data_IF_649977701713
#
_entry.id   IF_649977701713
#
_cell.length_a   1.000
_cell.length_b   1.000
_cell.length_c   1.000
_cell.angle_alpha   90.00
_cell.angle_beta   90.00
_cell.angle_gamma   90.00
#
_symmetry.space_group_name_H-M   'P 1'
#
loop_
_entity.id
_entity.type
_entity.pdbx_description
1 polymer ?
#
# COMPACT_ATOMS: atom_id res chain seq x y z
N UNK A 1 11.72 16.29 17.64
CA UNK A 1 10.16 16.29 16.37
C UNK A 1 9.33 16.33 16.98
N UNK A 2 8.21 17.27 16.15
CA UNK A 2 6.96 16.56 16.75
C UNK A 2 6.47 15.28 16.50
N UNK A 3 5.53 14.30 16.46
CA UNK A 3 5.14 13.34 15.92
C UNK A 3 3.42 13.52 15.53
N UNK A 4 3.55 13.37 14.29
CA UNK A 4 1.80 13.62 13.50
C UNK A 4 1.25 12.12 14.40
N UNK A 5 -0.27 12.23 14.47
CA UNK A 5 -0.80 11.35 14.63
C UNK A 5 -0.82 10.63 13.24
N UNK A 6 -0.41 9.17 12.48
CA UNK A 6 -0.71 8.48 11.43
C UNK A 6 -1.50 7.52 11.14
N UNK A 7 -2.06 6.87 10.33
CA UNK A 7 -2.46 5.59 10.46
C UNK A 7 -2.27 5.23 8.71
N UNK A 8 -1.83 3.69 8.48
CA UNK A 8 -1.44 3.04 7.15
C UNK A 8 -2.85 2.23 7.17
N UNK A 9 -3.69 2.74 5.71
CA UNK A 9 -4.19 1.67 5.68
C UNK A 9 -4.02 0.43 5.23
N UNK A 10 -5.33 -0.99 5.27
CA UNK A 10 -4.89 -1.99 4.50
C UNK A 10 -6.29 -2.75 3.96
N UNK A 11 -5.78 -3.66 3.59
CA UNK A 11 -7.15 -4.95 3.35
C UNK A 11 -7.72 -5.06 4.57
N UNK A 12 -9.12 -5.53 4.59
CA UNK A 12 -9.47 -5.91 6.04
C UNK A 12 -9.14 -7.74 6.27
N UNK A 13 -8.73 -7.55 7.41
CA UNK A 13 -7.71 -8.86 8.04
C UNK A 13 -6.21 -8.95 7.86
N UNK A 14 -5.74 -7.84 7.30
CA UNK A 14 -4.31 -7.65 7.22
C UNK A 14 -3.63 -6.61 8.23
N UNK A 15 -4.73 -6.12 9.58
CA UNK A 15 -4.17 -5.02 10.45
C UNK A 15 -3.11 -5.57 11.07
N UNK A 16 -3.44 -6.84 11.41
CA UNK A 16 -2.13 -7.27 12.37
C UNK A 16 -1.12 -7.91 11.85
N UNK A 17 -0.91 -7.83 10.75
CA UNK A 17 0.21 -7.71 8.95
C UNK A 17 1.42 -6.88 9.54
N UNK A 18 0.48 -5.35 9.20
CA UNK A 18 0.53 -4.21 9.24
C UNK A 18 1.57 -3.80 10.92
N UNK A 19 0.67 -4.06 11.63
CA UNK A 19 1.31 -3.62 13.12
C UNK A 19 2.28 -4.66 13.16
N UNK A 20 2.30 -5.84 12.86
CA UNK A 20 4.02 -6.39 12.84
C UNK A 20 5.07 -5.38 12.43
N UNK A 21 4.87 -5.02 11.14
CA UNK A 21 5.61 -3.93 9.76
C UNK A 21 5.98 -3.36 11.13
N UNK A 22 5.00 -2.29 11.67
CA UNK A 22 5.27 -0.87 12.17
C UNK A 22 6.30 -1.26 13.48
N UNK A 23 5.61 -2.41 13.99
CA UNK A 23 6.57 -2.90 15.34
C UNK A 23 8.13 -3.13 15.20
N UNK A 24 8.49 -3.45 14.27
CA UNK A 24 9.54 -4.26 13.65
C UNK A 24 10.64 -2.94 12.89
N UNK A 25 9.43 -1.67 12.83
CA UNK A 25 10.28 -0.40 12.68
C UNK A 25 10.33 0.48 13.87
N UNK A 26 10.33 -0.32 15.21
CA UNK A 26 9.88 0.50 16.45
C UNK A 26 8.65 1.83 17.02
N UNK A 27 8.01 1.31 16.23
CA UNK A 27 6.63 2.24 15.96
C UNK A 27 5.44 1.47 16.76
N UNK A 28 4.58 2.06 17.53
CA UNK A 28 3.72 1.46 18.16
C UNK A 28 2.06 1.43 17.94
N UNK A 29 2.10 0.46 17.63
CA UNK A 29 0.53 0.78 16.22
C UNK A 29 -0.45 0.24 17.03
N UNK A 30 -2.11 0.39 16.67
CA UNK A 30 -2.69 0.50 17.36
C UNK A 30 -3.84 0.30 16.13
N UNK A 31 -4.46 -0.92 16.08
CA UNK A 31 -5.18 -1.50 14.57
C UNK A 31 -6.55 -1.21 15.21
N UNK A 32 -7.87 -0.46 14.04
CA UNK A 32 -9.05 -0.24 14.17
C UNK A 32 -9.55 0.24 12.87
N UNK A 33 -10.63 -0.96 12.25
CA UNK A 33 -11.24 -0.88 11.44
C UNK A 33 -10.42 -0.66 9.60
N UNK A 34 -9.57 -1.91 9.54
CA UNK A 34 -8.92 -1.70 8.13
C UNK A 34 -7.64 -0.57 8.22
N UNK A 35 -7.29 0.05 9.57
CA UNK A 35 -6.50 1.28 9.51
C UNK A 35 -5.60 0.48 10.58
N UNK A 36 -4.31 1.42 10.65
CA UNK A 36 -3.32 0.81 12.10
C UNK A 36 -2.66 2.08 12.62
N UNK A 37 -3.40 2.62 13.30
CA UNK A 37 -2.85 4.21 13.70
C UNK A 37 -1.14 3.98 14.26
N UNK A 38 -0.65 4.87 14.42
CA UNK A 38 0.79 4.97 15.41
C UNK A 38 1.10 6.47 15.17
N UNK A 39 1.83 6.89 15.93
CA UNK A 39 2.55 8.41 15.96
C UNK A 39 4.24 8.00 15.39
N UNK A 40 4.46 9.27 14.33
CA UNK A 40 5.09 9.16 13.83
C UNK A 40 6.23 10.63 13.47
N UNK A 41 6.94 10.65 13.56
CA UNK A 41 7.96 11.92 13.06
C UNK A 41 8.39 11.81 11.64
N UNK A 42 8.63 13.02 10.98
CA UNK A 42 8.88 12.93 9.26
C UNK A 42 9.89 11.66 8.45
N UNK A 43 11.13 11.17 9.45
CA UNK A 43 11.93 10.03 9.06
C UNK A 43 11.06 8.97 9.34
N UNK A 44 10.09 8.84 10.52
CA UNK A 44 9.37 7.59 10.39
C UNK A 44 8.22 6.98 9.38
N UNK A 45 7.87 8.45 9.17
CA UNK A 45 6.43 8.50 7.77
C UNK A 45 7.73 7.90 6.91
N UNK A 46 8.71 8.46 6.61
CA UNK A 46 8.89 7.99 4.67
C UNK A 46 9.44 6.67 5.40
N UNK A 47 10.16 5.96 6.89
CA UNK A 47 9.96 4.85 6.82
C UNK A 47 9.03 3.93 6.38
N UNK A 48 8.09 4.33 7.21
CA UNK A 48 6.71 3.65 6.83
C UNK A 48 6.44 3.65 5.54
N UNK A 49 6.46 4.55 4.52
CA UNK A 49 6.17 4.58 3.03
C UNK A 49 6.76 3.82 2.34
N UNK A 50 8.43 3.56 2.51
CA UNK A 50 9.37 2.89 2.29
C UNK A 50 9.12 1.34 2.10
N UNK A 51 8.73 0.71 3.61
CA UNK A 51 9.15 -0.56 4.11
C UNK A 51 7.55 -1.68 4.35
N UNK A 52 7.01 -0.60 4.56
CA UNK A 52 5.34 -1.27 4.30
C UNK A 52 5.07 -2.30 3.40
N UNK A 53 4.31 -3.59 3.40
CA UNK A 53 4.63 -4.06 2.24
C UNK A 53 2.99 -4.36 2.49
N UNK A 54 2.54 -4.51 3.09
CA UNK A 54 0.97 -5.14 3.78
C UNK A 54 0.00 -3.87 3.62
N UNK A 55 0.44 -2.76 3.58
CA UNK A 55 -0.40 -1.69 3.74
C UNK A 55 -0.49 -0.87 2.14
N UNK A 56 -1.57 -0.39 2.10
CA UNK A 56 -1.99 0.39 0.76
C UNK A 56 -1.82 2.12 0.65
N UNK A 57 -1.67 2.55 1.67
CA UNK A 57 -1.30 4.07 2.11
C UNK A 57 -1.38 4.55 3.40
N UNK A 58 -0.28 5.69 3.59
CA UNK A 58 0.48 6.22 4.57
C UNK A 58 -0.35 7.13 5.14
N UNK A 59 -1.11 7.45 5.65
CA UNK A 59 -1.70 9.15 6.17
C UNK A 59 -1.28 9.65 7.08
N UNK A 60 -1.39 11.31 7.60
CA UNK A 60 -0.83 12.05 8.57
C UNK A 60 -2.73 12.20 8.97
N UNK A 61 -3.11 12.27 9.74
CA UNK A 61 -4.78 12.84 10.39
C UNK A 61 -4.17 14.25 11.03
N UNK A 62 -5.74 14.57 9.90
CA UNK A 62 -5.34 16.12 10.48
C UNK A 62 -5.94 16.24 11.84
N UNK A 63 -7.29 15.76 11.74
CA UNK A 63 -8.84 15.93 12.49
C UNK A 63 -9.63 14.60 12.31
N UNK A 64 -10.17 14.36 13.53
CA UNK A 64 -11.49 13.25 13.62
C UNK A 64 -12.96 14.25 14.46
N UNK A 65 -13.57 14.03 13.78
CA UNK A 65 -14.91 14.61 14.26
C UNK A 65 -16.06 13.80 13.43
N UNK A 66 -17.27 14.00 14.57
CA UNK A 66 -19.03 13.78 13.70
C UNK A 66 -19.32 14.41 13.35
N UNK A 67 -20.03 13.91 11.96
CA UNK A 67 -20.72 14.96 11.12
C UNK A 67 -21.89 13.74 10.47
N UNK A 68 -23.37 14.25 10.24
CA UNK A 68 -24.32 13.74 10.18
C UNK A 68 -25.31 14.64 8.96
N UNK A 69 -24.59 15.46 8.35
CA UNK A 69 -24.95 16.40 7.73
C UNK A 69 -23.73 17.29 6.82
N UNK A 70 -24.19 17.73 5.49
CA UNK A 70 -23.22 18.45 4.95
C UNK A 70 -22.78 19.62 5.60
N UNK A 71 -23.80 20.31 6.19
CA UNK A 71 -23.37 21.62 6.81
C UNK A 71 -22.20 21.14 8.12
N UNK A 72 -22.53 20.37 9.03
CA UNK A 72 -21.52 19.74 9.96
C UNK A 72 -20.25 19.43 9.69
N UNK A 73 -20.06 18.68 8.38
CA UNK A 73 -19.08 18.39 7.47
C UNK A 73 -18.17 19.84 6.92
N UNK A 74 -19.04 20.66 6.33
CA UNK A 74 -18.74 21.71 6.15
C UNK A 74 -17.85 22.63 7.29
N UNK A 75 -18.14 22.52 8.10
CA UNK A 75 -18.14 23.68 9.10
C UNK A 75 -16.79 22.96 9.81
N UNK A 76 -16.61 21.72 10.23
CA UNK A 76 -15.89 20.84 10.85
C UNK A 76 -14.34 20.70 10.14
N UNK A 77 -14.30 20.70 8.55
CA UNK A 77 -13.21 20.67 8.08
C UNK A 77 -12.36 22.24 7.72
N UNK A 78 -13.94 23.52 7.62
CA UNK A 78 -13.34 24.71 7.42
C UNK A 78 -12.68 25.61 9.22
N UNK A 79 -12.71 24.39 10.32
CA UNK A 79 -11.87 24.60 11.37
C UNK A 79 -10.87 24.34 11.87
N UNK A 80 -10.60 23.86 10.68
CA UNK A 80 -9.18 23.49 10.56
C UNK A 80 -8.13 24.53 10.11
N UNK A 81 -7.08 25.14 10.89
CA UNK A 81 -6.13 26.11 10.33
C UNK A 81 -5.06 25.38 9.59
N UNK A 82 -5.85 25.61 8.20
CA UNK A 82 -5.28 24.75 7.22
C UNK A 82 -3.56 25.41 6.27
N UNK A 83 -3.48 26.57 6.93
CA UNK A 83 -2.24 27.22 6.76
C UNK A 83 -1.35 26.35 7.40
N UNK A 84 -1.02 25.65 8.37
CA UNK A 84 -0.27 24.51 8.93
C UNK A 84 0.33 23.61 7.84
N UNK A 85 -0.95 23.05 7.01
CA UNK A 85 -0.59 22.12 6.25
C UNK A 85 -0.08 22.46 4.81
N UNK A 86 -1.01 23.72 4.01
CA UNK A 86 -1.36 23.83 2.77
C UNK A 86 -0.50 24.98 2.52
N UNK A 87 0.42 25.75 1.81
CA UNK A 87 0.77 26.89 1.73
C UNK A 87 -0.22 27.79 1.16
N UNK A 88 -0.36 29.39 0.18
CA UNK A 88 -1.14 29.74 -0.50
C UNK A 88 -1.33 29.71 -2.13
N UNK A 89 -0.41 28.41 -2.26
CA UNK A 89 -0.30 28.05 -3.93
C UNK A 89 -0.47 26.41 -3.77
N UNK A 90 -0.46 25.82 -2.90
CA UNK A 90 -0.25 23.92 -2.80
C UNK A 90 -1.64 23.77 -3.63
N UNK A 91 -1.72 22.63 -4.55
CA UNK A 91 -2.25 21.87 -5.21
C UNK A 91 -2.96 20.79 -4.15
N UNK A 92 -4.16 20.50 -3.89
CA UNK A 92 -4.90 19.83 -2.79
C UNK A 92 -5.90 19.13 -3.64
N UNK A 93 -5.99 18.07 -4.45
CA UNK A 93 -7.24 17.30 -4.84
C UNK A 93 -7.79 16.68 -3.88
N UNK A 94 -9.23 16.72 -3.05
CA UNK A 94 -9.77 16.16 -2.28
C UNK A 94 -10.16 14.60 -2.46
N UNK A 95 -10.11 13.40 -2.25
CA UNK A 95 -10.52 12.63 -2.54
C UNK A 95 -11.68 11.90 -0.99
N UNK A 96 -12.07 10.94 -1.21
CA UNK A 96 -12.83 10.68 0.29
C UNK A 96 -13.12 9.32 -0.01
N UNK A 97 -13.97 8.90 0.71
CA UNK A 97 -15.07 7.44 0.90
C UNK A 97 -16.04 7.65 2.09
N UNK A 98 -16.87 7.06 2.19
CA UNK A 98 -17.99 6.69 2.96
C UNK A 98 -18.99 5.51 3.19
N UNK A 99 -18.53 5.05 4.22
CA UNK A 99 -19.06 3.66 4.03
C UNK A 99 -19.91 3.85 5.92
N UNK A 100 -21.01 3.10 5.49
CA UNK A 100 -22.14 2.84 7.01
C UNK A 100 -22.24 4.41 7.55
N UNK A 101 -22.64 4.83 6.40
CA UNK A 101 -23.10 6.68 7.27
C UNK A 101 -23.87 7.53 6.58
N UNK A 102 -24.59 8.36 7.13
CA UNK A 102 -25.63 9.17 6.91
C UNK A 102 -25.30 10.25 5.50
N UNK A 103 -24.05 10.67 5.48
CA UNK A 103 -23.57 11.11 4.94
C UNK A 103 -22.78 9.92 3.29
N UNK A 104 -23.70 9.81 2.19
CA UNK A 104 -23.54 8.55 1.04
C UNK A 104 -22.67 9.46 0.39
N UNK A 105 -22.68 10.05 -0.56
CA UNK A 105 -22.58 10.93 -1.22
C UNK A 105 -21.13 10.95 -1.65
N UNK A 106 -19.89 10.80 -2.20
CA UNK A 106 -18.75 10.88 -1.96
C UNK A 106 -18.26 11.93 -2.45
N UNK A 107 -19.16 12.19 -3.67
CA UNK A 107 -18.73 13.66 -5.10
C UNK A 107 -18.95 14.65 -3.90
N UNK A 108 -20.48 14.96 -3.26
CA UNK A 108 -20.50 15.94 -2.53
C UNK A 108 -19.45 16.25 -1.13
N UNK A 109 -19.23 14.83 -0.11
CA UNK A 109 -17.95 14.94 0.89
C UNK A 109 -16.58 15.78 0.01
N UNK A 110 -16.57 14.89 -1.38
CA UNK A 110 -15.49 15.62 -1.79
C UNK A 110 -15.52 16.87 -2.35
N UNK A 111 -16.94 17.83 -2.91
CA UNK A 111 -16.80 19.06 -3.54
C UNK A 111 -17.00 20.31 -2.01
N UNK A 112 -18.01 19.43 -1.16
CA UNK A 112 -17.93 20.46 0.13
C UNK A 112 -16.50 20.43 1.06
N UNK A 113 -15.54 19.16 0.96
CA UNK A 113 -14.54 19.35 1.40
C UNK A 113 -13.38 20.42 0.99
N UNK A 114 -13.79 20.26 -0.92
CA UNK A 114 -12.60 21.44 -1.30
C UNK A 114 -13.07 22.62 -1.09
N UNK A 115 -14.63 22.97 -0.80
CA UNK A 115 -14.73 24.26 -0.40
C UNK A 115 -14.38 24.86 0.90
N UNK A 116 -15.01 24.03 1.52
CA UNK A 116 -14.36 24.28 3.03
C UNK A 116 -13.13 24.79 3.36
N UNK A 117 -11.85 23.90 2.87
CA UNK A 117 -10.76 24.45 2.49
C UNK A 117 -10.28 25.47 2.07
N UNK A 118 -10.80 25.44 0.95
CA UNK A 118 -10.22 27.01 0.00
C UNK A 118 -11.14 28.37 1.03
N UNK A 119 -12.13 27.95 1.15
CA UNK A 119 -12.78 29.25 2.17
C UNK A 119 -12.03 29.55 3.18
N UNK A 120 -11.44 28.31 4.28
CA UNK A 120 -10.42 28.41 5.70
C UNK A 120 -8.99 29.52 4.98
N UNK A 121 -8.63 28.78 3.47
CA UNK A 121 -7.64 29.20 3.11
C UNK A 121 -7.83 30.64 2.75
N UNK A 122 -8.68 31.14 2.09
CA UNK A 122 -8.84 32.68 1.84
C UNK A 122 -9.12 32.93 3.06
N UNK A 123 -9.46 32.91 3.80
CA UNK A 123 -9.74 33.77 4.85
C UNK A 123 -8.56 33.84 6.16
N UNK A 124 -7.66 33.15 5.75
CA UNK A 124 -6.28 33.07 6.39
C UNK A 124 -5.40 33.86 5.78
N UNK A 125 -5.01 33.79 4.28
CA UNK A 125 -4.39 34.46 3.80
C UNK A 125 -4.87 35.73 2.87
N UNK A 126 -5.93 36.21 3.20
CA UNK A 126 -6.61 37.52 2.35
C UNK A 126 -7.01 37.45 0.94
N UNK A 127 -7.52 36.40 0.54
CA UNK A 127 -6.98 35.54 -0.70
C UNK A 127 -9.01 35.97 -1.38
N UNK A 128 -8.82 36.73 -2.82
CA UNK A 128 -9.86 36.42 -3.21
C UNK A 128 -10.09 35.32 -4.47
N UNK A 129 -9.24 34.78 -4.46
CA UNK A 129 -8.67 33.94 -5.77
C UNK A 129 -7.56 32.82 -5.17
N UNK A 130 -7.61 31.63 -5.07
CA UNK A 130 -6.82 30.42 -4.59
C UNK A 130 -6.36 29.79 -5.82
N UNK A 131 -5.47 30.07 -6.14
CA UNK A 131 -4.42 29.42 -7.26
C UNK A 131 -3.88 27.80 -6.32
N UNK A 132 -3.83 26.64 -7.40
CA UNK A 132 -3.04 25.67 -7.20
C UNK A 132 -2.43 25.45 -8.13
N UNK A 133 -0.61 25.95 -8.02
CA UNK A 133 0.64 26.09 -8.99
C UNK A 133 1.75 25.62 -8.20
N UNK A 134 1.90 25.06 -7.38
CA UNK A 134 2.90 24.42 -6.29
C UNK A 134 2.38 22.84 -6.04
N UNK A 135 3.20 22.42 -5.08
CA UNK A 135 3.27 21.52 -4.38
C UNK A 135 2.05 20.55 -4.33
N UNK A 136 1.84 19.51 -4.89
CA UNK A 136 0.31 18.68 -4.69
C UNK A 136 0.70 17.82 -3.44
N UNK A 137 -0.46 18.17 -2.20
CA UNK A 137 -1.20 17.49 -0.76
C UNK A 137 -2.23 16.84 -0.99
N UNK A 138 -2.40 15.99 -1.56
CA UNK A 138 -3.71 15.08 -1.67
C UNK A 138 -4.57 15.29 -0.55
N UNK A 139 -5.53 15.83 -0.30
CA UNK A 139 -6.56 15.46 0.87
C UNK A 139 -7.38 14.42 1.13
N UNK A 140 -7.65 13.73 2.04
CA UNK A 140 -8.41 12.72 2.30
C UNK A 140 -9.56 12.58 3.53
N UNK A 141 -10.86 12.56 2.52
CA UNK A 141 -11.61 12.54 3.64
C UNK A 141 -12.70 11.50 3.94
N UNK A 142 -12.61 10.81 4.91
CA UNK A 142 -13.11 9.91 4.84
C UNK A 142 -14.63 9.29 6.21
N UNK A 143 -15.31 9.25 5.64
CA UNK A 143 -16.89 9.09 6.78
C UNK A 143 -16.79 7.68 6.74
N UNK A 144 -16.52 7.20 8.17
CA UNK A 144 -16.72 5.57 8.54
C UNK A 144 -17.82 5.71 9.82
N UNK A 145 -19.16 5.27 9.62
CA UNK A 145 -19.93 5.10 11.01
C UNK A 145 -20.14 6.40 11.49
N UNK A 146 -20.59 7.77 10.24
CA UNK A 146 -20.40 9.19 10.96
C UNK A 146 -19.53 9.85 11.24
N UNK A 147 -18.24 9.30 11.83
CA UNK A 147 -16.92 9.78 11.78
C UNK A 147 -15.61 10.22 11.19
N UNK A 148 -15.98 11.08 11.11
CA UNK A 148 -15.09 12.17 9.58
C UNK A 148 -13.40 12.29 10.18
N UNK A 149 -12.84 11.53 9.30
CA UNK A 149 -11.33 12.02 9.42
C UNK A 149 -10.68 12.62 8.30
N UNK A 150 -10.38 13.35 8.63
CA UNK A 150 -9.59 14.37 7.73
C UNK A 150 -8.00 13.94 7.63
N UNK A 151 -7.62 13.75 6.55
CA UNK A 151 -6.14 13.21 6.36
C UNK A 151 -5.44 13.34 5.19
N UNK A 152 -3.75 14.03 5.23
CA UNK A 152 -3.34 13.77 3.78
C UNK A 152 -2.36 12.87 3.64
N UNK A 153 -2.79 11.94 2.55
CA UNK A 153 -1.96 11.24 1.88
C UNK A 153 -0.18 11.23 1.90
N UNK A 154 0.30 10.88 2.32
CA UNK A 154 1.49 10.64 2.29
C UNK A 154 2.24 9.96 1.02
N UNK A 155 1.88 8.46 0.69
CA UNK A 155 1.98 7.81 -0.33
C UNK A 155 1.60 8.45 -1.80
N UNK A 156 0.60 8.99 -1.56
CA UNK A 156 0.30 9.58 -3.31
C UNK A 156 -0.20 8.21 -3.83
N UNK A 157 0.27 7.38 -4.72
CA UNK A 157 -0.17 6.30 -5.36
C UNK A 157 -0.05 5.50 -4.43
N UNK A 158 -0.91 4.39 -4.36
CA UNK A 158 -0.99 3.32 -3.61
C UNK A 158 0.03 2.76 -3.30
N UNK A 159 0.53 1.77 -2.52
CA UNK A 159 1.92 1.25 -1.95
C UNK A 159 1.81 0.25 -2.71
N UNK A 160 0.56 -0.93 -3.57
CA UNK A 160 0.45 -1.86 -4.20
C UNK A 160 1.22 -1.42 -5.13
N UNK A 161 1.25 -0.20 -6.08
CA UNK A 161 1.98 -0.29 -7.33
C UNK A 161 3.91 -0.23 -6.69
N UNK A 162 4.30 -0.94 -6.85
CA UNK A 162 5.66 -1.49 -6.60
C UNK A 162 6.54 -0.90 -7.64
N UNK A 163 6.17 -0.50 -8.79
CA UNK A 163 6.79 -0.47 -10.13
C UNK A 163 7.23 -1.34 -11.05
N UNK A 164 7.32 -2.62 -10.78
CA UNK A 164 7.78 -3.74 -10.87
C UNK A 164 6.46 -4.24 -12.05
N UNK A 165 5.24 -3.79 -12.15
CA UNK A 165 4.51 -4.76 -13.35
C UNK A 165 4.26 -3.39 -14.21
N UNK A 166 4.00 -4.12 -15.25
CA UNK A 166 3.36 -3.84 -16.46
C UNK A 166 1.90 -3.56 -16.27
N UNK A 167 1.28 -2.87 -17.16
CA UNK A 167 -0.44 -2.43 -17.75
C UNK A 167 -0.49 -3.66 -17.49
N UNK A 168 -0.39 -4.79 -18.46
CA UNK A 168 -1.70 -5.40 -19.14
C UNK A 168 -1.21 -6.94 -18.52
N UNK A 169 -1.27 -7.06 -17.41
CA UNK A 169 -1.83 -8.15 -16.93
C UNK A 169 -3.17 -8.53 -16.22
N UNK A 170 -3.72 -9.33 -16.71
CA UNK A 170 -5.30 -9.36 -16.21
C UNK A 170 -5.52 -9.72 -14.61
N UNK A 171 -6.17 -9.02 -13.86
CA UNK A 171 -6.52 -8.78 -12.66
C UNK A 171 -5.21 -9.54 -11.35
N UNK A 172 -4.23 -9.48 -11.77
CA UNK A 172 -3.51 -10.22 -10.85
C UNK A 172 -3.96 -9.60 -9.26
N UNK A 173 -3.53 -10.90 -8.05
CA UNK A 173 -3.78 -10.69 -7.19
C UNK A 173 -3.35 -9.01 -6.44
N UNK A 174 -3.48 -8.27 -5.78
CA UNK A 174 -2.66 -7.13 -5.18
C UNK A 174 -1.22 -7.17 -4.65
N UNK A 175 -0.45 -6.79 -4.57
CA UNK A 175 1.02 -6.79 -4.11
C UNK A 175 0.92 -7.17 -2.21
N UNK A 176 0.17 -6.13 -2.01
CA UNK A 176 -0.38 -5.95 -0.61
C UNK A 176 -0.23 -7.06 0.03
N UNK A 177 -1.53 -7.54 -0.58
CA UNK A 177 -2.61 -9.43 -0.51
C UNK A 177 -1.54 -10.12 -0.41
N UNK A 178 -0.97 -10.27 -1.22
CA UNK A 178 0.40 -11.42 -1.44
C UNK A 178 1.49 -11.50 -0.30
N UNK A 179 1.73 -9.72 0.32
CA UNK A 179 2.80 -9.70 1.18
C UNK A 179 1.99 -9.96 2.60
N UNK A 180 0.98 -9.84 2.45
CA UNK A 180 0.23 -10.43 3.94
C UNK A 180 0.10 -11.87 4.15
N UNK A 181 -0.56 -12.28 2.92
CA UNK A 181 -1.05 -13.70 2.70
C UNK A 181 0.95 -14.53 3.49
N UNK A 182 2.25 -14.17 3.04
CA UNK A 182 3.59 -14.50 2.83
C UNK A 182 3.44 -14.39 4.22
N UNK A 183 3.04 -13.39 5.81
CA UNK A 183 3.37 -12.82 6.67
C UNK A 183 2.82 -13.58 7.52
N UNK A 184 1.53 -13.89 7.28
CA UNK A 184 0.37 -14.70 8.01
C UNK A 184 0.77 -16.02 8.05
N UNK A 185 1.94 -16.84 6.98
CA UNK A 185 2.54 -18.04 7.38
C UNK A 185 4.06 -18.06 8.02
N UNK A 186 3.88 -16.87 8.59
CA UNK A 186 5.59 -16.73 9.75
C UNK A 186 6.43 -17.84 8.47
N UNK A 187 6.32 -17.36 7.58
CA UNK A 187 7.41 -18.16 6.42
C UNK A 187 8.79 -17.37 6.81
N UNK A 188 10.00 -17.72 7.57
CA UNK A 188 11.39 -17.28 7.47
C UNK A 188 12.58 -17.55 6.62
N UNK A 189 13.17 -18.78 6.89
CA UNK A 189 14.68 -19.85 6.26
C UNK A 189 14.37 -21.37 5.34
N UNK A 190 12.89 -21.11 5.21
CA UNK A 190 13.21 -22.77 4.31
C UNK A 190 12.27 -22.09 2.89
N UNK A 191 12.63 -22.83 1.93
CA UNK A 191 12.47 -22.92 0.76
C UNK A 191 10.43 -22.60 0.20
N UNK A 192 10.17 -21.48 -0.38
CA UNK A 192 9.44 -21.58 -1.21
C UNK A 192 8.49 -21.46 -2.17
N UNK A 193 7.64 -22.00 -2.16
CA UNK A 193 6.70 -22.68 -3.38
C UNK A 193 5.57 -21.98 -4.07
N UNK A 194 5.02 -21.47 -5.49
CA UNK A 194 4.04 -20.79 -6.12
C UNK A 194 3.82 -21.58 -6.72
N UNK A 195 3.15 -22.36 -6.85
CA UNK A 195 2.81 -23.62 -8.07
C UNK A 195 2.02 -23.33 -9.22
N UNK A 196 1.39 -22.46 -8.91
CA UNK A 196 0.16 -21.60 -9.88
C UNK A 196 0.25 -20.00 -10.10
N UNK A 197 1.76 -19.83 -10.07
CA UNK A 197 2.11 -18.45 -10.31
C UNK A 197 1.73 -17.35 -10.80
N UNK A 198 1.16 -17.24 -12.27
CA UNK A 198 0.81 -16.50 -12.90
C UNK A 198 1.83 -15.45 -13.57
N UNK A 199 1.98 -14.19 -13.37
CA UNK A 199 2.92 -12.88 -13.18
C UNK A 199 3.40 -13.15 -12.45
N UNK A 200 3.46 -14.36 -11.26
CA UNK A 200 4.98 -13.99 -10.12
C UNK A 200 4.64 -13.25 -9.40
N UNK A 201 3.26 -12.96 -8.85
CA UNK A 201 3.07 -11.82 -7.82
C UNK A 201 3.83 -12.21 -6.16
N UNK A 202 3.16 -13.76 -5.97
CA UNK A 202 3.62 -13.97 -4.78
C UNK A 202 4.92 -14.55 -4.64
N UNK A 203 5.54 -14.95 -5.79
CA UNK A 203 7.30 -15.43 -5.73
C UNK A 203 7.76 -14.42 -5.65
N UNK A 204 7.79 -13.26 -6.24
CA UNK A 204 8.33 -11.73 -6.03
C UNK A 204 7.75 -11.20 -5.06
N UNK A 205 6.77 -10.92 -4.15
CA UNK A 205 6.51 -10.68 -3.47
C UNK A 205 7.63 -11.26 -2.02
N UNK A 206 7.53 -12.81 -1.59
CA UNK A 206 8.34 -13.65 -0.93
C UNK A 206 9.84 -12.95 -1.35
N UNK A 207 10.53 -12.99 -2.40
CA UNK A 207 11.64 -12.64 -2.81
C UNK A 207 12.16 -11.71 -2.35
N UNK A 208 11.02 -10.21 -2.14
CA UNK A 208 11.59 -8.92 -2.01
C UNK A 208 11.70 -9.14 -0.28
N UNK A 209 10.61 -9.67 0.30
CA UNK A 209 10.73 -10.15 1.61
C UNK A 209 11.95 -11.33 2.04
N UNK A 210 12.42 -11.97 1.90
CA UNK A 210 13.47 -12.83 1.70
C UNK A 210 15.20 -11.81 1.43
N UNK A 211 15.19 -11.06 0.54
CA UNK A 211 16.14 -10.49 0.67
C UNK A 211 16.39 -9.11 1.84
N UNK A 212 15.36 -8.89 2.40
CA UNK A 212 14.88 -7.64 3.09
C UNK A 212 14.91 -6.50 1.83
N UNK A 213 14.70 -6.51 0.87
CA UNK A 213 14.58 -5.21 -0.03
C UNK A 213 12.97 -4.62 0.22
N UNK A 214 12.97 -3.34 0.16
CA UNK A 214 12.01 -2.83 0.58
C UNK A 214 11.00 -2.00 -0.41
N UNK A 215 9.60 -2.27 -0.04
CA UNK A 215 8.68 -2.69 -1.58
C UNK A 215 8.76 -1.22 -2.57
N UNK A 216 8.68 0.03 -1.49
CA UNK A 216 8.56 1.43 -1.99
C UNK A 216 10.28 1.72 -2.42
N UNK A 217 10.92 0.99 -2.52
CA UNK A 217 12.41 1.53 -2.56
C UNK A 217 12.69 1.91 -4.31
N UNK A 218 11.99 1.72 -5.65
CA UNK A 218 12.19 1.79 -6.45
C UNK A 218 10.87 3.23 -7.24
N UNK A 219 10.07 3.63 -6.18
CA UNK A 219 9.03 4.71 -6.45
C UNK A 219 9.19 6.24 -5.85
N UNK A 220 8.55 6.49 -6.25
CA UNK A 220 8.08 8.14 -5.62
C UNK A 220 7.16 7.86 -4.52
N UNK A 221 7.16 9.06 -3.77
CA UNK A 221 6.37 9.17 -3.07
C UNK A 221 5.50 10.90 -2.84
N UNK A 222 4.20 11.16 -2.59
CA UNK A 222 3.38 12.50 -2.78
C UNK A 222 4.45 13.30 -1.80
N UNK A 223 4.73 13.03 -0.28
CA UNK A 223 5.56 13.75 0.80
C UNK A 223 6.83 13.68 0.50
N UNK A 224 7.15 13.43 -0.43
CA UNK A 224 8.35 13.25 -0.65
C UNK A 224 8.77 14.84 -1.56
N UNK A 225 8.38 15.33 -2.11
CA UNK A 225 7.75 16.74 -2.41
C UNK A 225 7.36 17.54 -2.15
N UNK A 226 7.15 17.22 -0.41
CA UNK A 226 6.59 18.57 -0.09
C UNK A 226 7.08 19.59 0.87
N UNK A 227 8.14 19.14 1.29
CA UNK A 227 9.37 20.16 1.76
C UNK A 227 10.50 19.30 1.63
N UNK A 228 11.74 20.50 1.86
CA UNK A 228 12.92 19.86 2.23
C UNK A 228 13.37 18.87 3.30
N UNK A 229 12.66 18.76 4.40
CA UNK A 229 12.65 17.63 5.39
C UNK A 229 12.14 16.45 5.22
N UNK A 230 10.80 16.31 4.46
CA UNK A 230 10.73 15.10 3.86
C UNK A 230 11.50 14.17 2.81
N UNK A 231 11.87 15.57 1.81
CA UNK A 231 12.65 15.28 1.13
C UNK A 231 14.07 14.34 1.73
N UNK A 232 14.50 15.29 2.41
CA UNK A 232 15.81 14.62 3.11
C UNK A 232 15.46 13.37 3.66
N UNK A 233 14.69 13.15 4.60
CA UNK A 233 14.50 11.81 5.07
C UNK A 233 13.73 10.73 4.16
N UNK A 234 13.39 10.67 3.09
CA UNK A 234 13.50 10.32 2.24
C UNK A 234 14.80 9.71 1.55
N UNK A 235 15.31 10.41 0.88
CA UNK A 235 16.71 10.25 0.55
C UNK A 235 17.67 9.61 1.47
N UNK A 236 17.21 9.46 3.17
CA UNK A 236 18.41 8.72 4.20
C UNK A 236 17.94 7.44 4.08
N UNK A 237 17.01 7.48 4.19
CA UNK A 237 15.62 5.71 4.34
C UNK A 237 16.09 5.27 3.30
N UNK A 238 15.99 5.41 2.13
CA UNK A 238 16.47 5.02 0.63
C UNK A 238 18.17 4.67 0.45
N UNK A 239 19.03 5.03 1.61
CA UNK A 239 20.09 4.57 1.35
C UNK A 239 19.93 3.60 2.14
N UNK A 240 19.39 3.65 3.91
CA UNK A 240 19.45 2.68 4.83
C UNK A 240 18.68 1.19 3.93
N UNK A 241 17.47 1.35 3.55
CA UNK A 241 17.03 0.37 2.71
C UNK A 241 18.24 -0.04 1.90
N UNK A 242 18.69 0.23 1.37
CA UNK A 242 19.37 -0.33 0.32
C UNK A 242 20.81 -1.14 0.85
N UNK A 243 21.53 -0.20 2.20
CA UNK A 243 22.30 -1.15 2.94
C UNK A 243 21.59 -2.14 3.62
N UNK A 244 20.36 -2.51 3.67
CA UNK A 244 19.84 -3.39 4.69
C UNK A 244 19.51 -4.70 4.01
N UNK A 245 19.61 -4.43 2.39
CA UNK A 245 19.51 -5.77 1.38
C UNK A 245 20.72 -7.05 1.47
N UNK A 246 19.87 -8.28 1.65
CA UNK A 246 20.48 -9.72 2.23
C UNK A 246 21.28 -9.77 0.90
N UNK A 247 22.41 -10.12 0.51
CA UNK A 247 23.64 -10.75 -0.47
C UNK A 247 23.79 -11.78 -0.13
N UNK A 248 23.37 -12.77 1.33
CA UNK A 248 24.11 -13.98 1.20
C UNK A 248 23.05 -14.84 0.87
N UNK A 249 23.47 -16.43 0.78
CA UNK A 249 23.31 -17.63 0.20
C UNK A 249 21.62 -17.54 0.83
N UNK A 250 20.30 -17.72 -0.02
CA UNK A 250 18.92 -17.37 1.16
C UNK A 250 18.58 -18.67 0.29
N UNK A 251 17.43 -18.96 1.19
CA UNK A 251 16.85 -20.41 0.36
C UNK A 251 15.94 -20.24 -0.60
N UNK A 252 15.90 -21.04 -1.64
CA UNK A 252 14.97 -21.09 -3.01
C UNK A 252 13.46 -20.33 -2.86
N UNK A 253 13.30 -19.62 -3.66
CA UNK A 253 11.77 -19.20 -4.36
C UNK A 253 11.77 -20.06 -5.25
N UNK A 254 11.02 -21.23 -5.68
CA UNK A 254 10.35 -21.40 -6.97
C UNK A 254 8.88 -20.81 -7.32
N UNK A 255 8.73 -20.34 -8.62
CA UNK A 255 7.68 -19.99 -9.59
C UNK A 255 7.09 -21.03 -10.35
N UNK A 256 6.25 -22.00 -10.12
CA UNK A 256 6.08 -22.82 -11.60
C UNK A 256 4.24 -22.22 -11.86
N UNK A 257 4.26 -22.54 -13.14
CA UNK A 257 2.96 -22.49 -13.76
C UNK A 257 3.00 -22.94 -15.02
N UNK A 258 1.93 -23.77 -15.55
CA UNK A 258 1.79 -24.78 -16.90
C UNK A 258 1.99 -23.80 -18.41
N UNK A 259 1.86 -22.65 -18.08
CA UNK A 259 2.13 -21.53 -19.34
C UNK A 259 3.47 -20.95 -19.34
N UNK A 260 3.95 -21.16 -20.21
CA UNK A 260 5.26 -20.48 -20.40
C UNK A 260 5.11 -19.11 -21.07
N UNK A 261 4.43 -18.69 -21.57
CA UNK A 261 3.88 -17.05 -21.74
C UNK A 261 3.68 -16.38 -20.72
N UNK A 262 3.19 -17.46 -19.59
CA UNK A 262 2.81 -16.17 -18.27
C UNK A 262 4.27 -16.47 -17.60
N UNK A 263 4.90 -17.27 -17.71
CA UNK A 263 6.65 -17.89 -17.03
C UNK A 263 6.94 -16.61 -17.58
N UNK A 264 7.02 -16.27 -18.43
CA UNK A 264 8.12 -15.05 -19.42
C UNK A 264 7.98 -14.08 -18.49
N UNK A 265 6.53 -13.65 -18.71
CA UNK A 265 6.02 -12.01 -17.50
C UNK A 265 6.53 -12.27 -16.52
N UNK A 266 6.23 -12.88 -16.00
CA UNK A 266 6.38 -13.16 -14.25
C UNK A 266 8.34 -13.17 -14.26
N UNK A 267 9.01 -13.69 -14.94
CA UNK A 267 10.45 -13.25 -15.45
C UNK A 267 10.80 -11.81 -15.25
N UNK A 268 10.06 -11.20 -16.72
CA UNK A 268 10.52 -9.67 -16.50
C UNK A 268 10.01 -9.44 -15.48
N UNK A 269 8.80 -9.33 -14.89
CA UNK A 269 8.57 -8.55 -13.81
C UNK A 269 9.42 -8.68 -12.51
N UNK A 270 10.01 -10.05 -11.91
CA UNK A 270 11.22 -10.13 -11.07
C UNK A 270 12.22 -9.19 -11.84
N UNK A 271 12.72 -9.55 -12.79
CA UNK A 271 13.89 -8.55 -13.13
C UNK A 271 13.26 -7.24 -13.25
N UNK A 272 12.77 -6.54 -13.18
CA UNK A 272 11.90 -5.18 -12.96
C UNK A 272 12.44 -4.96 -11.23
N UNK A 273 11.67 -5.74 -10.38
CA UNK A 273 11.73 -5.95 -8.73
C UNK A 273 13.06 -5.97 -8.30
N UNK A 274 14.15 -6.87 -9.19
CA UNK A 274 15.64 -6.57 -8.83
C UNK A 274 15.89 -8.28 -7.99
N UNK A 275 15.03 -9.50 -8.43
CA UNK A 275 15.07 -10.72 -7.96
C UNK A 275 15.03 -11.85 -8.83
N UNK A 276 15.02 -11.09 -10.18
CA UNK A 276 14.79 -12.64 -10.85
C UNK A 276 15.79 -13.68 -10.69
N UNK A 277 16.72 -13.67 -10.25
CA UNK A 277 18.16 -14.21 -9.72
C UNK A 277 17.81 -15.00 -7.84
N UNK A 278 16.52 -14.48 -7.45
CA UNK A 278 16.29 -15.23 -6.03
C UNK A 278 15.01 -16.92 -6.25
N UNK A 279 14.80 -16.11 -8.05
CA UNK A 279 13.13 -16.91 -7.85
C UNK A 279 13.20 -18.22 -9.34
N UNK A 280 13.36 -19.47 -9.01
CA UNK A 280 13.51 -20.65 -10.02
C UNK A 280 12.78 -20.86 -10.67
N UNK A 281 12.63 -20.69 -12.08
CA UNK A 281 10.74 -20.16 -12.46
C UNK A 281 11.07 -21.59 -13.81
N UNK A 282 9.84 -22.42 -13.51
CA UNK A 282 10.05 -23.70 -14.38
C UNK A 282 8.41 -23.84 -14.80
N UNK A 283 8.08 -24.60 -15.95
CA UNK A 283 7.09 -24.91 -16.18
C UNK A 283 6.38 -26.62 -15.88
N UNK A 284 5.53 -26.27 -15.02
CA UNK A 284 5.09 -27.59 -14.23
C UNK A 284 3.65 -27.61 -14.25
N UNK A 285 3.22 -28.50 -13.99
CA UNK A 285 1.62 -28.44 -13.77
C UNK A 285 1.54 -28.56 -12.16
N UNK A 286 0.34 -28.06 -11.70
CA UNK A 286 -0.03 -27.77 -10.40
C UNK A 286 -0.18 -29.73 -9.94
N UNK A 287 -1.45 -29.94 -10.56
CA UNK A 287 -1.58 -31.63 -9.94
C UNK A 287 -0.74 -32.40 -10.08
N UNK A 288 0.27 -32.52 -10.84
CA UNK A 288 1.51 -33.24 -10.77
C UNK A 288 2.96 -32.57 -10.11
N UNK A 289 2.47 -31.53 -8.94
CA UNK A 289 3.24 -31.21 -8.16
C UNK A 289 4.05 -32.16 -7.27
N UNK A 290 5.91 -31.99 -7.03
CA UNK A 290 6.28 -32.57 -5.90
C UNK A 290 7.29 -31.99 -6.08
N UNK A 291 7.21 -31.65 -4.02
CA UNK A 291 8.16 -30.97 -3.68
C UNK A 291 10.07 -31.14 -4.36
N UNK A 292 10.48 -30.09 -4.43
CA UNK A 292 12.08 -30.24 -4.70
C UNK A 292 13.14 -30.53 -3.29
N UNK A 293 12.26 -29.87 -2.13
CA UNK A 293 12.63 -30.31 -0.54
C UNK A 293 12.28 -30.68 0.54
N UNK A 294 12.07 -31.53 1.31
CA UNK A 294 11.99 -32.34 2.33
C UNK A 294 10.90 -31.18 3.37
N UNK A 295 11.04 -30.14 3.31
CA UNK A 295 10.74 -28.98 3.54
C UNK A 295 10.17 -27.75 3.22
N UNK A 296 9.23 -27.07 3.07
CA UNK A 296 9.13 -25.92 2.32
C UNK A 296 7.17 -25.42 3.04
N UNK A 297 7.72 -24.01 2.11
CA UNK A 297 5.97 -23.29 2.59
C UNK A 297 5.42 -23.00 0.76
N UNK A 298 4.07 -23.37 0.85
CA UNK A 298 3.50 -23.32 -0.47
C UNK A 298 2.41 -22.15 -0.51
N UNK A 299 2.70 -21.01 -1.24
CA UNK A 299 1.27 -20.25 -0.96
C UNK A 299 1.47 -19.93 -2.66
N UNK A 300 0.52 -20.46 -2.86
CA UNK A 300 -0.37 -19.52 -4.31
C UNK A 300 -1.68 -19.87 -4.47
N UNK A 301 -2.07 -18.60 -6.08
CA UNK A 301 -3.38 -18.42 -5.91
C UNK A 301 -3.94 -18.54 -7.37
N UNK A 302 -5.32 -19.72 -6.74
CA UNK A 302 -5.25 -20.81 -7.87
C UNK A 302 -6.15 -19.76 -9.02
N UNK A 303 -6.01 -20.26 -10.38
CA UNK A 303 -7.59 -19.42 -11.45
C UNK A 303 -8.94 -20.19 -10.48
N UNK A 304 -9.62 -18.69 -10.53
CA UNK A 304 -11.21 -18.85 -10.46
C UNK A 304 -12.05 -19.29 -11.90
N UNK A 305 -13.21 -19.53 -11.09
CA UNK A 305 -13.82 -20.21 -12.85
C UNK A 305 -14.50 -19.42 -13.94
N UNK A 306 -14.24 -18.27 -13.20
CA UNK A 306 -14.39 -17.20 -14.68
C UNK A 306 -13.23 -16.91 -15.38
N UNK A 307 -12.02 -17.57 -15.32
CA UNK A 307 -10.99 -17.27 -16.05
C UNK A 307 -10.43 -18.90 -16.51
N UNK A 308 -10.93 -19.93 -16.16
CA UNK A 308 -11.51 -21.01 -16.59
C UNK A 308 -12.36 -21.89 -17.84
N UNK A 309 -13.21 -20.42 -18.31
CA UNK A 309 -14.37 -21.01 -19.41
C UNK A 309 -15.45 -22.24 -19.03
N UNK A 310 -15.47 -22.97 -18.04
CA UNK A 310 -16.60 -23.68 -17.55
C UNK A 310 -16.44 -24.21 -15.94
N UNK A 311 -17.45 -23.91 -15.36
CA UNK A 311 -17.38 -24.00 -13.73
C UNK A 311 -17.15 -25.05 -13.26
N UNK A 312 -17.44 -26.81 -14.08
CA UNK A 312 -17.20 -27.63 -14.02
C UNK A 312 -15.49 -28.26 -13.87
N UNK A 313 -14.80 -27.49 -14.06
CA UNK A 313 -13.18 -27.81 -14.06
C UNK A 313 -12.33 -27.23 -13.11
N UNK A 314 -13.14 -26.37 -11.84
CA UNK A 314 -12.46 -25.95 -11.01
C UNK A 314 -12.56 -26.74 -9.53
N UNK A 315 -13.72 -27.66 -9.78
CA UNK A 315 -13.45 -28.52 -8.69
C UNK A 315 -12.60 -29.86 -8.76
N UNK A 316 -12.35 -30.39 -9.87
CA UNK A 316 -11.22 -31.11 -10.38
C UNK A 316 -10.02 -30.36 -9.90
N UNK A 317 -9.30 -29.58 -9.73
CA UNK A 317 -8.43 -29.13 -9.58
C UNK A 317 -8.26 -28.25 -7.75
N UNK A 318 -8.99 -28.45 -6.93
CA UNK A 318 -8.92 -28.30 -5.72
C UNK A 318 -9.65 -29.66 -4.61
N UNK A 319 -9.79 -30.59 -5.13
CA UNK A 319 -9.64 -32.11 -4.58
C UNK A 319 -8.29 -32.94 -4.56
N UNK A 320 -6.82 -32.18 -4.19
CA UNK A 320 -6.02 -32.66 -4.42
C UNK A 320 -4.69 -32.20 -2.88
#
# INVERSE_FOLDING_TARGET
>A
MDKFLCYAACSFGLEFAVANELKDMGLEPHSKDARVFFYADTEEIARANLRLACADRVYIVIKQFTAISFDELFEGIKSIDWSVYLSKHSAFPVLGDAVRSTLKSVSDIQKIGKKAIVESLKGKYGLSFYREDAEEKSVYISVLSDEVTVCLNTSGIGLNRRGYRVKNATAPLRETLAAGLIRLTKWYDRPFYDIMCGSGTIAIEAALKLKNIAPGLNRKFSSERWDSDFASAFSKERRAARADIKTDKLPPVYAFDIDPQILDMARFHARRAGVENTIQFAKRDAAAFTPLTENGTIISNPPYAVRMGEKDSVHDHLEW
#
